data_IF_714799956362
#
_entry.id   IF_714799956362
#
_cell.length_a   1.000
_cell.length_b   1.000
_cell.length_c   1.000
_cell.angle_alpha   90.00
_cell.angle_beta   90.00
_cell.angle_gamma   90.00
#
_symmetry.space_group_name_H-M   'P 1'
#
loop_
_entity.id
_entity.type
_entity.pdbx_description
1 polymer ?
#
# COMPACT_ATOMS: atom_id res chain seq x y z
N UNK A 1 2.39 -10.29 -70.32
CA UNK A 1 2.53 -11.13 -69.68
C UNK A 1 2.85 -10.84 -68.34
N UNK A 2 1.96 -11.59 -66.70
CA UNK A 2 2.22 -11.15 -65.57
C UNK A 2 3.04 -10.31 -65.13
N UNK A 3 2.05 -9.29 -64.53
CA UNK A 3 3.11 -8.34 -63.51
C UNK A 3 2.98 -9.12 -62.26
N UNK A 4 3.98 -9.09 -61.32
CA UNK A 4 3.72 -9.80 -60.27
C UNK A 4 3.56 -8.73 -59.39
N UNK A 5 2.45 -9.39 -58.06
CA UNK A 5 2.12 -8.32 -57.04
C UNK A 5 3.54 -8.95 -56.57
N UNK A 6 3.78 -7.22 -55.96
CA UNK A 6 4.92 -7.20 -54.51
C UNK A 6 4.09 -7.79 -53.21
N UNK A 7 4.37 -8.39 -52.00
CA UNK A 7 4.04 -8.32 -51.35
C UNK A 7 3.89 -7.05 -50.42
N UNK A 8 2.93 -6.80 -49.48
CA UNK A 8 3.22 -5.90 -48.43
C UNK A 8 4.52 -5.72 -47.47
N UNK A 9 5.05 -4.93 -47.19
CA UNK A 9 5.94 -5.34 -46.04
C UNK A 9 5.04 -5.04 -44.53
N UNK A 10 6.02 -6.78 -44.51
CA UNK A 10 5.40 -7.37 -42.57
C UNK A 10 5.21 -5.77 -41.81
N UNK A 11 3.88 -5.44 -41.57
CA UNK A 11 3.75 -4.49 -40.60
C UNK A 11 4.80 -4.75 -39.07
N UNK A 12 5.87 -4.10 -38.82
CA UNK A 12 6.62 -4.55 -37.16
C UNK A 12 5.01 -4.14 -36.62
N UNK A 13 4.81 -5.33 -35.77
CA UNK A 13 3.32 -4.66 -34.46
C UNK A 13 4.29 -4.36 -33.29
N UNK A 14 3.52 -3.18 -33.10
CA UNK A 14 4.12 -2.03 -32.11
C UNK A 14 4.21 -2.71 -30.79
N UNK A 15 5.19 -2.68 -29.87
CA UNK A 15 5.49 -3.23 -28.75
C UNK A 15 4.59 -2.97 -27.56
N UNK A 16 3.56 -2.43 -27.78
CA UNK A 16 2.81 -1.77 -27.01
C UNK A 16 1.09 -2.01 -27.00
N UNK A 17 0.84 -2.94 -27.79
CA UNK A 17 -0.05 -3.76 -27.93
C UNK A 17 -1.11 -3.64 -26.46
N UNK A 18 -2.31 -3.27 -26.28
CA UNK A 18 -2.60 -3.85 -24.63
C UNK A 18 -2.78 -5.15 -24.01
N UNK A 19 -2.98 -5.98 -24.91
CA UNK A 19 -3.03 -7.44 -24.75
C UNK A 19 -1.24 -7.99 -24.30
N UNK A 20 -0.30 -7.76 -24.96
CA UNK A 20 1.12 -7.80 -24.53
C UNK A 20 1.44 -6.81 -23.43
N UNK A 21 0.86 -5.45 -23.09
CA UNK A 21 1.21 -5.00 -21.68
C UNK A 21 0.29 -5.91 -20.06
N UNK A 22 -0.61 -6.62 -21.21
CA UNK A 22 -0.95 -7.38 -19.89
C UNK A 22 -0.74 -8.77 -19.56
N UNK A 23 -0.24 -9.39 -20.89
CA UNK A 23 0.61 -10.32 -20.85
C UNK A 23 1.76 -10.49 -19.76
N UNK A 24 2.15 -8.72 -20.05
CA UNK A 24 3.91 -8.73 -19.45
C UNK A 24 3.26 -8.46 -17.97
N UNK A 25 2.48 -8.16 -17.26
CA UNK A 25 2.13 -7.07 -15.95
C UNK A 25 2.08 -9.05 -15.45
N UNK A 26 0.98 -10.05 -15.92
CA UNK A 26 0.85 -11.42 -15.50
C UNK A 26 2.08 -12.12 -15.53
N UNK A 27 3.08 -11.92 -16.36
CA UNK A 27 4.28 -12.82 -15.91
C UNK A 27 4.64 -12.43 -14.69
N UNK A 28 4.77 -11.26 -14.39
CA UNK A 28 5.61 -10.81 -13.24
C UNK A 28 4.50 -11.27 -11.97
N UNK A 29 2.98 -12.02 -11.80
CA UNK A 29 2.63 -12.07 -10.91
C UNK A 29 3.18 -13.90 -10.32
N UNK A 30 3.34 -14.13 -9.98
CA UNK A 30 3.87 -15.49 -8.90
C UNK A 30 2.64 -15.96 -8.48
N UNK A 31 1.75 -17.23 -8.69
CA UNK A 31 0.59 -17.16 -8.54
C UNK A 31 1.05 -18.76 -7.81
N UNK A 32 0.24 -18.74 -6.34
CA UNK A 32 0.34 -20.07 -5.55
C UNK A 32 -1.30 -20.27 -5.00
N UNK A 33 -1.97 -21.03 -6.20
CA UNK A 33 -3.03 -21.22 -6.18
C UNK A 33 -3.89 -22.55 -5.26
N UNK A 34 -4.65 -22.64 -4.56
CA UNK A 34 -5.37 -24.38 -3.86
C UNK A 34 -4.48 -25.05 -3.49
N UNK A 35 -3.43 -24.65 -2.69
CA UNK A 35 -2.85 -25.27 -2.10
C UNK A 35 -2.82 -25.45 -0.39
N UNK A 36 -2.77 -26.30 0.11
CA UNK A 36 -3.17 -26.96 1.64
C UNK A 36 -2.02 -27.50 2.49
N UNK A 37 -2.12 -27.74 3.38
CA UNK A 37 -1.55 -28.36 4.45
C UNK A 37 -0.15 -28.69 4.31
N UNK A 38 0.69 -27.74 3.71
CA UNK A 38 2.11 -27.56 3.64
C UNK A 38 2.74 -26.18 4.15
N UNK A 39 4.12 -26.38 4.24
CA UNK A 39 4.83 -25.32 4.44
C UNK A 39 6.33 -25.36 3.50
N UNK A 40 6.17 -23.75 3.22
CA UNK A 40 6.79 -23.47 1.28
C UNK A 40 7.47 -21.84 1.94
N UNK A 41 8.91 -22.67 1.88
CA UNK A 41 9.92 -21.40 1.99
C UNK A 41 9.82 -20.88 0.59
N UNK A 42 9.83 -19.29 -0.14
CA UNK A 42 9.94 -18.80 -1.02
C UNK A 42 11.32 -17.84 -0.81
N UNK A 43 12.36 -17.99 -1.31
CA UNK A 43 13.39 -17.67 -1.33
C UNK A 43 13.73 -17.01 -3.19
N UNK A 44 14.72 -15.94 -3.30
CA UNK A 44 15.26 -16.03 -5.05
C UNK A 44 15.49 -16.84 -5.90
N UNK A 45 15.64 -18.19 -5.71
CA UNK A 45 15.29 -19.14 -6.59
C UNK A 45 13.70 -19.52 -7.21
N UNK A 46 12.54 -19.23 -6.34
CA UNK A 46 11.57 -19.94 -6.23
C UNK A 46 10.53 -18.44 -6.61
N UNK A 47 10.99 -17.02 -6.25
CA UNK A 47 10.25 -15.82 -6.45
C UNK A 47 11.61 -14.76 -7.28
N UNK A 48 10.89 -13.97 -7.77
CA UNK A 48 11.90 -12.94 -8.47
C UNK A 48 11.57 -11.68 -7.79
N UNK A 49 12.61 -10.38 -7.58
CA UNK A 49 12.80 -9.03 -7.16
C UNK A 49 11.30 -8.36 -8.08
N UNK A 50 11.17 -8.97 -8.78
CA UNK A 50 10.06 -7.85 -9.52
C UNK A 50 9.08 -8.53 -10.04
N UNK A 51 8.72 -9.77 -8.89
CA UNK A 51 7.27 -10.34 -8.85
C UNK A 51 6.55 -10.27 -7.55
N UNK A 52 5.07 -9.81 -8.31
CA UNK A 52 3.94 -9.94 -7.01
C UNK A 52 3.63 -11.62 -6.64
N UNK A 53 3.95 -11.29 -5.48
CA UNK A 53 3.51 -13.14 -4.74
C UNK A 53 2.16 -13.23 -4.70
N UNK A 54 1.28 -13.96 -4.97
CA UNK A 54 0.00 -13.65 -5.11
C UNK A 54 -0.30 -15.22 -4.50
N UNK A 55 -0.94 -15.05 -3.22
CA UNK A 55 -2.21 -16.42 -2.04
C UNK A 55 -2.93 -15.96 -2.11
N UNK A 56 -3.51 -17.18 -3.40
CA UNK A 56 -5.21 -17.02 -3.42
C UNK A 56 -6.03 -18.80 -3.44
N UNK A 57 -7.00 -19.24 -2.08
CA UNK A 57 -7.81 -20.10 -2.20
C UNK A 57 -6.81 -21.17 -1.60
N UNK A 58 -5.56 -20.89 -0.77
CA UNK A 58 -5.28 -21.70 -0.11
C UNK A 58 -5.54 -21.61 1.50
N UNK A 59 -5.70 -23.15 1.97
CA UNK A 59 -5.92 -23.39 3.43
C UNK A 59 -4.71 -23.87 4.61
N UNK A 60 -4.81 -23.52 5.77
CA UNK A 60 -3.92 -24.44 6.32
C UNK A 60 -2.44 -24.53 5.81
N UNK A 61 -2.25 -23.56 5.43
CA UNK A 61 -0.71 -23.33 4.52
C UNK A 61 0.10 -22.70 5.96
N UNK A 62 1.42 -22.31 5.65
CA UNK A 62 2.74 -21.20 6.22
C UNK A 62 3.76 -20.99 4.94
N UNK A 63 3.82 -19.84 4.73
CA UNK A 63 4.89 -19.21 3.56
C UNK A 63 5.82 -19.10 4.21
N UNK A 64 6.97 -18.71 4.07
CA UNK A 64 8.32 -18.11 4.89
C UNK A 64 9.08 -17.61 3.33
N UNK A 65 8.48 -16.19 3.27
CA UNK A 65 9.31 -15.29 2.46
C UNK A 65 10.17 -14.37 2.23
N UNK A 66 11.78 -15.49 2.02
CA UNK A 66 13.03 -15.24 2.36
C UNK A 66 13.65 -14.94 0.83
N UNK A 67 12.74 -14.22 0.14
CA UNK A 67 13.09 -13.79 -1.36
C UNK A 67 12.81 -12.54 -1.37
N UNK A 68 13.03 -11.50 -2.01
CA UNK A 68 12.46 -9.86 -2.82
C UNK A 68 11.52 -10.27 -3.34
N UNK A 69 10.31 -9.41 -3.04
CA UNK A 69 9.44 -9.21 -3.96
C UNK A 69 9.13 -7.89 -4.47
N UNK A 70 8.13 -7.54 -5.58
CA UNK A 70 7.28 -6.34 -5.31
C UNK A 70 5.98 -5.55 -4.51
N UNK A 71 5.22 -6.98 -4.27
CA UNK A 71 4.31 -6.96 -3.60
C UNK A 71 3.70 -8.66 -3.14
N UNK A 72 3.08 -8.51 -2.40
CA UNK A 72 2.17 -9.24 -1.75
C UNK A 72 0.80 -8.91 -1.25
N UNK A 73 0.05 -10.42 -2.32
CA UNK A 73 -1.24 -10.53 -2.19
C UNK A 73 -2.01 -11.77 -1.61
N UNK A 74 -2.89 -11.45 -1.37
CA UNK A 74 -3.48 -12.73 -0.01
C UNK A 74 -5.11 -12.40 -0.57
N UNK A 75 -5.77 -13.78 -1.38
CA UNK A 75 -6.92 -13.85 -1.37
C UNK A 75 -7.86 -14.90 -1.33
N UNK A 76 -8.86 -14.95 -0.36
CA UNK A 76 -9.57 -15.65 -0.26
C UNK A 76 -8.82 -17.34 0.48
N UNK A 77 -8.27 -17.13 1.38
CA UNK A 77 -7.51 -17.84 1.96
C UNK A 77 -7.55 -17.75 3.41
N UNK A 78 -7.65 -19.33 3.78
CA UNK A 78 -7.94 -19.68 5.60
C UNK A 78 -6.73 -20.67 6.11
N UNK A 79 -6.75 -19.81 7.30
CA UNK A 79 -5.91 -20.81 8.26
C UNK A 79 -4.08 -20.80 8.06
N UNK A 80 -4.14 -19.58 7.18
CA UNK A 80 -2.66 -19.45 7.06
C UNK A 80 -1.88 -18.47 7.38
N UNK A 81 -0.20 -18.71 7.94
CA UNK A 81 0.32 -18.51 8.60
C UNK A 81 1.72 -17.69 7.33
N UNK A 82 2.36 -16.63 7.33
CA UNK A 82 2.70 -15.96 6.35
C UNK A 82 4.44 -14.95 7.42
N UNK A 83 5.25 -15.81 7.28
CA UNK A 83 6.25 -14.64 8.02
C UNK A 83 7.04 -14.35 6.81
N UNK A 84 7.27 -12.65 6.57
CA UNK A 84 8.30 -12.17 5.58
C UNK A 84 10.08 -11.55 6.37
N UNK A 85 10.96 -12.12 6.07
CA UNK A 85 11.86 -12.11 6.61
C UNK A 85 12.96 -10.68 5.34
N UNK A 86 12.36 -10.80 3.66
CA UNK A 86 12.85 -10.32 3.23
C UNK A 86 12.15 -8.79 2.74
N UNK A 87 12.25 -8.03 2.03
CA UNK A 87 12.20 -6.89 1.23
C UNK A 87 10.93 -6.69 0.40
N UNK A 88 9.62 -6.00 0.48
CA UNK A 88 8.55 -5.90 -0.12
C UNK A 88 8.93 -4.66 -0.92
N UNK A 89 9.46 -4.70 -2.14
CA UNK A 89 9.16 -3.50 -2.86
C UNK A 89 9.04 -2.33 -2.89
N UNK A 90 7.28 -2.42 -2.88
CA UNK A 90 6.17 -1.49 -2.64
C UNK A 90 5.76 -1.47 -0.73
N UNK A 91 6.42 -1.88 -0.10
CA UNK A 91 6.54 -2.26 1.39
C UNK A 91 4.69 -2.47 1.37
N UNK A 92 3.90 -3.14 0.63
CA UNK A 92 2.66 -3.14 0.62
C UNK A 92 1.89 -4.27 0.75
N UNK A 93 0.87 -5.16 1.80
CA UNK A 93 0.67 -6.43 1.54
C UNK A 93 -0.98 -6.06 1.31
N UNK A 94 -1.62 -6.79 0.45
CA UNK A 94 -3.46 -6.73 0.62
C UNK A 94 -3.52 -8.22 0.53
N UNK A 95 -5.10 -8.14 1.77
CA UNK A 95 -5.08 -9.10 2.14
C UNK A 95 -6.87 -8.66 2.04
N UNK A 96 -7.56 -9.81 1.08
CA UNK A 96 -9.23 -9.65 1.22
C UNK A 96 -9.42 -11.41 0.99
N UNK A 97 -11.10 -10.92 1.71
CA UNK A 97 -11.99 -12.44 2.13
C UNK A 97 -11.41 -13.54 2.58
N UNK A 98 -10.49 -13.30 3.50
CA UNK A 98 -10.07 -14.22 4.04
C UNK A 98 -9.88 -14.47 6.12
N UNK A 99 -9.76 -15.93 6.03
CA UNK A 99 -9.88 -16.11 7.66
C UNK A 99 -8.89 -16.60 7.97
N UNK A 100 -8.69 -16.03 9.34
CA UNK A 100 -7.55 -16.76 10.38
C UNK A 100 -6.25 -16.61 9.68
N UNK A 101 -6.12 -15.64 9.42
CA UNK A 101 -4.19 -15.34 8.78
C UNK A 101 -3.65 -14.50 9.76
N UNK A 102 -2.54 -15.33 9.82
CA UNK A 102 -1.38 -14.48 10.80
C UNK A 102 0.11 -14.39 10.08
N UNK A 103 0.21 -13.12 10.39
CA UNK A 103 1.38 -11.97 9.66
C UNK A 103 2.05 -11.84 10.36
N UNK A 104 3.75 -12.47 10.30
CA UNK A 104 5.11 -12.09 11.43
C UNK A 104 5.90 -11.86 9.85
N UNK A 105 6.27 -9.92 10.57
CA UNK A 105 7.02 -8.91 9.39
C UNK A 105 8.09 -8.40 10.56
N UNK A 106 9.30 -9.37 9.63
CA UNK A 106 10.29 -8.97 10.20
C UNK A 106 11.19 -8.13 8.80
N UNK A 107 10.42 -7.45 7.85
CA UNK A 107 10.66 -7.29 7.18
C UNK A 107 9.93 -5.46 7.34
N UNK A 108 10.71 -4.17 6.32
CA UNK A 108 9.45 -2.84 6.25
C UNK A 108 8.63 -3.66 5.73
N UNK A 109 7.22 -3.36 5.85
CA UNK A 109 5.19 -3.41 5.65
C UNK A 109 5.65 -2.30 5.74
N UNK A 110 5.14 -0.96 5.13
CA UNK A 110 4.22 0.20 5.36
C UNK A 110 2.97 0.30 5.47
N UNK A 111 2.39 -0.61 4.19
CA UNK A 111 1.08 -0.52 4.41
C UNK A 111 0.34 -1.80 4.12
N UNK A 112 -0.03 -2.33 5.18
CA UNK A 112 -1.10 -3.37 5.31
C UNK A 112 -2.58 -2.69 4.89
N UNK A 113 -3.47 -3.63 3.72
CA UNK A 113 -4.67 -3.51 3.29
C UNK A 113 -5.34 -4.62 3.57
N UNK A 114 -6.77 -4.42 4.34
CA UNK A 114 -6.96 -5.27 4.41
C UNK A 114 -9.39 -4.95 4.46
N UNK A 115 -9.67 -6.34 3.72
CA UNK A 115 -11.07 -6.17 2.66
C UNK A 115 -11.77 -7.44 3.20
N UNK A 116 -12.86 -7.03 3.54
CA UNK A 116 -13.80 -8.50 3.97
C UNK A 116 -12.78 -9.60 4.91
N UNK A 117 -12.25 -9.59 5.71
CA UNK A 117 -11.50 -10.21 6.53
C UNK A 117 -12.17 -10.62 7.75
N UNK A 118 -11.92 -11.81 8.04
CA UNK A 118 -11.77 -12.09 9.46
C UNK A 118 -10.52 -12.78 10.46
N UNK A 119 -10.63 -12.37 12.06
CA UNK A 119 -8.82 -12.94 12.83
C UNK A 119 -8.73 -13.02 11.95
N UNK A 120 -7.90 -11.54 11.55
CA UNK A 120 -6.56 -11.35 11.46
C UNK A 120 -5.38 -10.75 12.79
N UNK A 121 -4.31 -11.44 12.36
CA UNK A 121 -3.48 -11.31 13.33
C UNK A 121 -2.43 -10.64 12.86
N UNK A 122 -1.63 -9.44 12.66
CA UNK A 122 -0.21 -8.80 12.42
C UNK A 122 0.56 -8.51 13.40
N UNK A 123 1.84 -8.98 13.03
CA UNK A 123 3.12 -8.68 14.58
C UNK A 123 4.26 -8.30 13.47
N UNK A 124 4.52 -6.82 14.01
CA UNK A 124 5.51 -6.27 13.14
C UNK A 124 6.96 -6.61 14.16
N UNK A 125 8.12 -6.52 14.13
CA UNK A 125 9.40 -6.84 14.71
C UNK A 125 9.80 -5.64 15.58
N UNK A 126 9.41 -4.31 14.93
CA UNK A 126 10.28 -3.12 15.12
C UNK A 126 9.03 -2.06 14.74
N UNK A 127 8.89 -0.72 15.93
CA UNK A 127 8.08 0.20 15.34
C UNK A 127 8.76 1.22 14.08
N UNK A 128 9.50 0.89 13.86
CA UNK A 128 10.35 1.47 12.64
C UNK A 128 9.76 0.80 11.56
N UNK A 129 9.16 -0.44 10.95
CA UNK A 129 8.52 -0.65 9.81
C UNK A 129 7.16 -0.67 9.83
N UNK A 130 6.58 -0.04 10.55
CA UNK A 130 4.98 0.25 10.44
C UNK A 130 4.38 1.73 10.01
N UNK A 131 3.89 1.72 9.16
CA UNK A 131 3.11 3.07 8.93
C UNK A 131 1.80 3.16 9.20
N UNK A 132 1.12 2.32 8.29
CA UNK A 132 -0.45 2.13 8.83
C UNK A 132 -0.85 0.33 8.35
N UNK A 133 -2.16 0.24 8.80
CA UNK A 133 -3.16 -0.79 8.45
C UNK A 133 -4.44 0.34 7.83
N UNK A 134 -4.77 -0.21 7.14
CA UNK A 134 -5.82 0.24 6.35
C UNK A 134 -6.88 -0.95 6.24
N UNK A 135 -8.23 -0.66 6.90
CA UNK A 135 -9.13 -2.03 7.00
C UNK A 135 -10.38 -1.73 6.64
N UNK A 136 -11.47 -2.34 5.98
CA UNK A 136 -12.97 -1.96 5.56
C UNK A 136 -13.40 -3.69 5.80
N UNK A 137 -15.07 -3.92 6.34
CA UNK A 137 -15.12 -5.38 6.48
C UNK A 137 -14.73 -6.12 7.36
N UNK A 138 -13.79 -5.76 8.04
CA UNK A 138 -13.18 -6.47 8.42
C UNK A 138 -13.43 -7.01 10.28
N UNK A 139 -13.84 -7.91 10.80
CA UNK A 139 -13.61 -8.46 12.46
C UNK A 139 -12.75 -9.46 12.77
N UNK A 140 -12.35 -9.19 14.11
CA UNK A 140 -11.07 -9.30 14.80
C UNK A 140 -9.88 -9.48 14.50
N UNK A 141 -9.18 -8.12 14.04
CA UNK A 141 -8.08 -7.40 13.22
C UNK A 141 -7.03 -6.88 14.61
N UNK A 142 -6.05 -7.80 15.08
CA UNK A 142 -4.97 -8.15 16.28
C UNK A 142 -4.19 -7.27 15.52
N UNK A 143 -3.24 -6.62 16.11
CA UNK A 143 -1.86 -6.16 15.65
C UNK A 143 -0.92 -5.79 17.27
N UNK A 144 0.59 -6.46 16.73
CA UNK A 144 1.06 -6.19 17.66
C UNK A 144 2.61 -5.78 17.20
N UNK A 145 3.06 -4.67 17.50
CA UNK A 145 4.17 -4.14 17.73
C UNK A 145 5.41 -5.07 19.07
N UNK A 146 6.50 -5.10 18.69
CA UNK A 146 7.91 -5.92 19.47
C UNK A 146 8.63 -4.89 19.30
N UNK A 147 9.62 -4.56 20.13
CA UNK A 147 10.85 -4.03 20.32
C UNK A 147 11.74 -4.60 21.34
N UNK A 148 12.85 -5.03 20.32
CA UNK A 148 13.84 -6.08 21.06
C UNK A 148 12.98 -6.84 21.85
N UNK A 149 12.65 -7.61 21.70
CA UNK A 149 11.84 -9.15 21.49
C UNK A 149 10.69 -8.89 22.59
N UNK A 150 10.09 -7.58 23.06
CA UNK A 150 9.24 -7.30 23.87
C UNK A 150 7.70 -6.91 23.17
N UNK A 151 6.74 -7.27 23.54
CA UNK A 151 5.72 -6.43 23.06
C UNK A 151 5.33 -4.97 23.52
N UNK A 152 5.49 -4.13 22.73
CA UNK A 152 5.60 -2.59 22.88
C UNK A 152 4.34 -1.72 22.82
N UNK A 153 3.44 -2.20 21.63
CA UNK A 153 2.15 -1.58 21.32
C UNK A 153 1.05 -2.84 20.61
N UNK A 154 0.17 -2.87 20.95
CA UNK A 154 -0.88 -3.86 20.85
C UNK A 154 -2.48 -2.89 20.42
N UNK A 155 -2.76 -3.60 19.35
CA UNK A 155 -4.12 -3.23 19.18
C UNK A 155 -5.30 -4.33 18.75
N UNK A 156 -6.50 -4.16 19.43
CA UNK A 156 -7.48 -4.49 18.61
C UNK A 156 -8.87 -4.04 18.29
N UNK A 157 -9.36 -4.45 16.92
CA UNK A 157 -10.17 -3.77 16.24
C UNK A 157 -11.06 -4.57 15.61
N UNK A 158 -12.23 -4.27 14.70
CA UNK A 158 -13.21 -5.20 13.93
C UNK A 158 -14.71 -5.28 14.75
N UNK A 159 -14.64 -5.21 15.82
CA UNK A 159 -15.57 -5.93 16.72
C UNK A 159 -16.60 -4.88 17.28
N UNK A 160 -15.81 -3.73 17.07
CA UNK A 160 -16.90 -2.39 17.67
C UNK A 160 -17.56 -1.31 16.95
N UNK A 161 -16.89 -1.97 15.30
CA UNK A 161 -17.69 -1.21 14.44
C UNK A 161 -18.41 -1.83 13.12
N UNK A 162 -19.70 -2.27 13.68
CA UNK A 162 -20.77 -3.32 12.58
C UNK A 162 -22.20 -2.24 13.50
N UNK A 163 -21.82 -1.07 13.63
CA UNK A 163 -22.96 -0.29 14.40
C UNK A 163 -22.96 1.52 12.91
N UNK A 164 -22.82 1.10 12.40
CA UNK A 164 -23.92 2.42 11.74
C UNK A 164 -25.12 2.05 10.67
N UNK A 165 -25.90 1.74 11.88
CA UNK A 165 -27.27 1.30 11.85
C UNK A 165 -28.15 2.49 10.23
N UNK A 166 -27.41 3.61 9.89
CA UNK A 166 -27.59 4.31 9.02
C UNK A 166 -27.88 3.73 7.84
N UNK A 167 -29.21 3.42 6.78
CA UNK A 167 -29.49 2.81 5.34
C UNK A 167 -28.45 4.11 4.60
N UNK A 168 -27.96 5.21 4.90
CA UNK A 168 -27.68 6.51 3.96
C UNK A 168 -25.98 6.19 3.64
N UNK A 169 -25.38 5.09 4.18
CA UNK A 169 -23.79 5.22 3.50
C UNK A 169 -23.93 4.29 2.49
N UNK A 170 -23.49 4.97 1.29
CA UNK A 170 -23.18 4.11 -0.17
C UNK A 170 -22.20 3.39 0.27
N UNK A 171 -21.43 3.73 0.87
CA UNK A 171 -20.11 2.96 0.83
C UNK A 171 -19.80 2.35 2.63
N UNK A 172 -19.05 1.05 2.64
CA UNK A 172 -18.98 1.05 3.69
C UNK A 172 -17.58 2.01 4.34
N UNK A 173 -17.74 2.07 5.59
CA UNK A 173 -16.76 2.90 6.56
C UNK A 173 -15.45 2.45 6.05
N UNK A 174 -14.13 3.42 6.08
CA UNK A 174 -12.84 2.33 5.95
C UNK A 174 -12.15 3.17 7.03
N UNK A 175 -10.90 2.22 7.48
CA UNK A 175 -10.49 3.16 8.91
C UNK A 175 -9.03 2.08 8.66
N UNK A 176 -8.36 3.49 9.14
CA UNK A 176 -6.75 3.48 8.79
C UNK A 176 -6.50 3.48 11.04
N UNK A 177 -5.02 2.86 11.15
CA UNK A 177 -4.22 2.61 11.91
C UNK A 177 -2.89 3.34 11.81
N UNK A 178 -2.68 4.18 12.63
CA UNK A 178 -1.62 5.04 12.85
C UNK A 178 -0.60 5.23 14.17
N UNK A 179 1.14 5.14 14.20
CA UNK A 179 1.50 4.97 15.53
C UNK A 179 2.14 6.77 15.95
N UNK A 180 0.85 7.17 16.19
CA UNK A 180 1.03 8.55 16.76
C UNK A 180 1.31 8.47 18.35
N UNK A 181 2.33 9.72 18.55
CA UNK A 181 2.97 10.13 20.07
C UNK A 181 3.11 8.40 20.97
N UNK A 182 3.13 7.31 20.00
CA UNK A 182 4.10 6.02 20.73
C UNK A 182 2.83 5.60 21.06
N UNK A 183 1.59 5.57 20.62
CA UNK A 183 0.07 5.31 20.61
C UNK A 183 -0.41 4.95 19.32
N UNK A 184 -1.05 3.63 19.25
CA UNK A 184 -2.08 3.13 17.94
C UNK A 184 -2.84 3.31 18.21
N UNK A 185 -3.36 3.93 17.03
CA UNK A 185 -4.94 5.43 16.78
C UNK A 185 -5.57 4.74 15.67
N UNK A 186 -6.54 4.56 15.99
CA UNK A 186 -7.31 4.09 14.66
C UNK A 186 -8.34 5.35 14.63
N UNK A 187 -8.11 5.99 13.02
CA UNK A 187 -9.03 6.93 12.55
C UNK A 187 -10.06 6.54 11.67
N UNK A 188 -10.79 7.06 10.76
CA UNK A 188 -11.77 7.51 9.59
C UNK A 188 -10.73 7.56 8.17
N UNK A 189 -10.64 7.01 7.70
CA UNK A 189 -9.93 6.92 6.50
C UNK A 189 -10.50 7.84 5.76
N UNK A 190 -10.47 9.14 5.48
CA UNK A 190 -10.59 9.66 4.22
C UNK A 190 -10.03 9.53 2.93
N UNK A 191 -10.27 10.28 1.91
CA UNK A 191 -9.45 10.69 0.27
C UNK A 191 -8.88 11.98 0.42
N UNK A 192 -7.89 12.29 0.38
CA UNK A 192 -7.61 13.36 -0.30
C UNK A 192 -7.65 13.81 -1.54
N UNK A 193 -7.50 14.56 -2.52
CA UNK A 193 -7.15 14.80 -3.70
C UNK A 193 -6.56 13.42 -4.61
N UNK A 194 -7.29 13.11 -5.61
CA UNK A 194 -6.45 11.97 -6.42
C UNK A 194 -6.48 11.34 -5.70
N UNK A 195 -7.35 10.75 -4.44
CA UNK A 195 -8.04 9.62 -3.82
C UNK A 195 -6.65 9.01 -2.97
N UNK A 196 -5.80 9.69 -2.25
CA UNK A 196 -5.12 9.14 -1.40
C UNK A 196 -5.80 8.93 0.17
N UNK A 197 -5.44 7.45 0.06
CA UNK A 197 -5.86 7.22 1.60
C UNK A 197 -5.00 8.76 2.75
N UNK A 198 -5.94 8.91 3.52
CA UNK A 198 -5.10 9.71 4.69
C UNK A 198 -6.28 9.65 5.72
N UNK A 199 -6.02 10.55 6.79
CA UNK A 199 -6.80 11.05 7.83
C UNK A 199 -7.41 12.03 7.90
N UNK A 200 -8.58 12.98 8.62
CA UNK A 200 -8.92 14.07 8.42
C UNK A 200 -8.00 14.70 9.31
N UNK A 201 -6.96 14.33 10.60
CA UNK A 201 -5.99 15.10 11.29
C UNK A 201 -4.95 15.35 10.01
N UNK A 202 -4.08 14.30 9.30
CA UNK A 202 -3.49 14.27 8.56
C UNK A 202 -3.38 15.06 7.43
N UNK A 203 -5.08 15.22 7.08
CA UNK A 203 -5.44 16.02 6.15
C UNK A 203 -5.23 17.97 6.61
N UNK A 204 -5.79 18.13 7.18
CA UNK A 204 -5.91 19.04 8.57
C UNK A 204 -4.59 19.78 8.22
N UNK A 205 -3.71 18.82 8.77
CA UNK A 205 -2.16 19.34 9.43
C UNK A 205 -0.91 19.87 7.71
N UNK A 206 -1.96 18.84 6.30
CA UNK A 206 -1.28 19.56 5.36
C UNK A 206 -2.18 20.84 4.71
N UNK A 207 -2.99 20.73 4.52
CA UNK A 207 -3.72 22.37 4.20
C UNK A 207 -3.35 23.16 5.00
N UNK A 208 -2.98 23.15 6.53
CA UNK A 208 -2.44 24.89 6.80
C UNK A 208 -0.71 24.37 6.66
N UNK A 209 -0.46 23.62 6.33
CA UNK A 209 0.84 23.88 5.84
C UNK A 209 1.30 24.58 4.83
N UNK A 210 0.23 23.85 3.77
CA UNK A 210 0.11 24.61 2.58
C UNK A 210 -0.06 26.18 2.60
N UNK A 211 -1.08 26.50 3.05
CA UNK A 211 -1.39 27.92 3.64
C UNK A 211 -0.31 28.50 3.77
N UNK A 212 0.16 28.40 4.94
CA UNK A 212 1.41 29.02 5.81
C UNK A 212 2.58 29.31 4.85
N UNK A 213 2.72 28.13 3.67
CA UNK A 213 3.74 28.01 2.24
C UNK A 213 3.42 29.13 1.55
N UNK A 214 1.73 29.34 1.48
CA UNK A 214 1.70 30.21 0.12
C UNK A 214 1.76 31.72 0.66
N UNK A 215 1.78 31.68 1.82
CA UNK A 215 1.72 33.43 2.50
C UNK A 215 2.84 33.55 2.77
N UNK A 216 3.77 32.66 2.55
CA UNK A 216 5.66 32.71 2.70
C UNK A 216 6.23 33.04 1.18
N UNK A 217 5.52 32.06 0.37
CA UNK A 217 5.92 32.60 -0.73
C UNK A 217 5.70 34.26 -1.25
N UNK A 218 4.06 34.29 -0.74
CA UNK A 218 3.78 35.33 -1.71
C UNK A 218 4.36 36.45 -0.90
N UNK A 219 4.58 36.67 0.36
CA UNK A 219 5.88 37.39 1.03
C UNK A 219 6.91 37.79 0.23
N UNK A 220 7.65 36.23 -0.22
CA UNK A 220 9.04 36.61 -0.70
C UNK A 220 9.06 37.28 -2.07
N UNK A 221 7.75 37.06 -3.07
CA UNK A 221 7.59 37.60 -4.30
C UNK A 221 7.28 39.05 -4.39
N UNK A 222 6.71 39.21 -3.43
CA UNK A 222 6.59 40.83 -2.61
C UNK A 222 7.47 41.49 -2.80
N UNK A 223 8.67 41.14 -1.75
CA UNK A 223 9.76 41.53 -1.65
C UNK A 223 10.85 41.57 -2.37
N UNK A 224 10.91 40.50 -3.86
CA UNK A 224 11.40 40.42 -4.82
C UNK A 224 11.07 41.81 -5.69
N UNK A 225 9.44 41.91 -6.20
CA UNK A 225 9.21 42.72 -6.65
C UNK A 225 9.61 44.05 -6.54
N UNK A 226 9.54 44.83 -4.51
CA UNK A 226 10.05 45.76 -4.70
C UNK A 226 11.58 46.07 -4.30
N UNK A 227 12.27 44.90 -4.34
CA UNK A 227 13.73 45.22 -4.59
C UNK A 227 14.22 45.07 -6.04
N UNK A 228 13.19 44.87 -6.83
CA UNK A 228 13.21 45.25 -8.55
C UNK A 228 13.33 46.30 -8.80
N UNK A 229 11.91 47.02 -8.14
CA UNK A 229 11.50 48.62 -8.33
C UNK A 229 12.35 49.70 -7.87
N UNK A 230 12.84 49.19 -6.99
CA UNK A 230 13.79 49.78 -5.97
C UNK A 230 15.67 50.46 -6.93
N UNK A 231 15.66 49.01 -7.73
CA UNK A 231 16.76 49.10 -8.46
C UNK A 231 16.66 49.69 -9.50
N UNK A 232 15.64 49.71 -10.01
CA UNK A 232 15.40 49.95 -11.57
C UNK A 232 15.42 52.02 -11.33
N UNK A 233 15.18 52.25 -10.18
CA UNK A 233 15.09 54.14 -9.93
C UNK A 233 16.61 54.59 -9.92
N UNK A 234 17.53 53.77 -9.10
CA UNK A 234 18.94 54.44 -9.04
C UNK A 234 19.90 54.19 -10.25
N UNK A 235 19.44 53.66 -11.28
CA UNK A 235 19.71 53.76 -12.92
C UNK A 235 19.61 54.89 -13.32
N UNK A 236 18.25 55.66 -13.25
CA UNK A 236 17.78 57.01 -14.06
C UNK A 236 18.37 58.13 -13.53
N UNK A 237 19.62 57.70 -12.10
CA UNK A 237 19.85 59.28 -11.90
C UNK A 237 21.85 59.25 -12.23
N UNK A 238 22.09 58.28 -12.97
CA UNK A 238 23.70 58.48 -12.70
C UNK A 238 24.12 58.85 -14.24
#
# INVERSE_FOLDING_TARGET
>A
MASHPQQPPEQAQAPNSAPNLVSQLLRRRQFFEQENSQVKYLDDTSISSDSTVYLRLCEDMEYVVNGVCTKIMIEECKDLKLTVNEKIITSIIEIWKSDGINIKLNSQVQTVQIDQCKNINLEYDKPSKFHSIVWTNTSHLSMKIYEDGQEKHSLNAGDEILVDSSDDKLYPSQYIVRLIDNQLVTEDLVRAEKGFPTTQREWDEWKAKIEINSERSSNIEKILKDLAKGNANDDING
#
